data_IF_498899048016
#
_entry.id   IF_498899048016
#
_cell.length_a   1.000
_cell.length_b   1.000
_cell.length_c   1.000
_cell.angle_alpha   90.00
_cell.angle_beta   90.00
_cell.angle_gamma   90.00
#
_symmetry.space_group_name_H-M   'P 1'
#
loop_
_entity.id
_entity.type
_entity.pdbx_description
1 polymer ?
#
# COMPACT_ATOMS: atom_id res chain seq x y z
N UNK A 1 -14.52 -9.01 -15.98
CA UNK A 1 -14.75 -10.59 -15.08
C UNK A 1 -13.80 -10.55 -14.13
N UNK A 2 -11.99 -10.79 -14.47
CA UNK A 2 -11.42 -10.92 -13.74
C UNK A 2 -10.79 -9.64 -12.68
N UNK A 3 -10.98 -8.53 -13.07
CA UNK A 3 -11.11 -7.37 -11.74
C UNK A 3 -12.29 -7.50 -10.94
N UNK A 4 -13.44 -8.14 -11.23
CA UNK A 4 -14.83 -8.32 -10.07
C UNK A 4 -14.76 -9.48 -9.49
N UNK A 5 -13.87 -10.23 -9.98
CA UNK A 5 -13.10 -11.86 -8.92
C UNK A 5 -12.21 -11.26 -8.18
N UNK A 6 -11.43 -10.75 -8.48
CA UNK A 6 -9.99 -9.96 -7.57
C UNK A 6 -10.77 -9.29 -6.27
N UNK A 7 -12.08 -8.38 -6.67
CA UNK A 7 -11.99 -7.13 -5.84
C UNK A 7 -13.23 -8.24 -4.90
N UNK A 8 -13.97 -9.17 -5.41
CA UNK A 8 -14.85 -10.27 -4.78
C UNK A 8 -14.06 -11.18 -3.17
N UNK A 9 -12.97 -11.19 -3.75
CA UNK A 9 -11.74 -12.15 -3.06
C UNK A 9 -10.92 -11.32 -2.13
N UNK A 10 -10.09 -12.22 -1.57
CA UNK A 10 -9.19 -11.79 -0.17
C UNK A 10 -7.98 -11.61 -1.51
N UNK A 11 -7.94 -10.29 -1.60
CA UNK A 11 -7.07 -9.61 -2.16
C UNK A 11 -5.32 -9.59 -1.51
N UNK A 12 -4.38 -10.25 -2.38
CA UNK A 12 -3.20 -10.18 -1.51
C UNK A 12 -2.24 -9.12 -2.19
N UNK A 13 -1.77 -8.03 -1.42
CA UNK A 13 -0.57 -8.10 -1.90
C UNK A 13 1.06 -7.85 -1.72
N UNK A 14 1.85 -8.38 -2.55
CA UNK A 14 3.11 -8.39 -1.94
C UNK A 14 4.20 -7.19 -3.09
N UNK A 15 4.87 -6.65 -2.42
CA UNK A 15 6.05 -5.82 -3.01
C UNK A 15 7.69 -6.65 -2.81
N UNK A 16 7.64 -6.45 -4.38
CA UNK A 16 8.95 -7.10 -4.09
C UNK A 16 9.96 -6.08 -4.78
N UNK A 17 11.59 -6.37 -4.80
CA UNK A 17 12.90 -5.61 -5.03
C UNK A 17 13.25 -6.47 -6.74
N UNK A 18 13.04 -5.52 -7.34
CA UNK A 18 14.21 -5.63 -8.35
C UNK A 18 15.20 -4.67 -9.16
N UNK A 19 16.28 -4.91 -9.44
CA UNK A 19 17.63 -4.48 -9.67
C UNK A 19 18.14 -4.95 -11.05
N UNK A 20 18.51 -4.13 -11.58
CA UNK A 20 20.03 -4.38 -13.12
C UNK A 20 18.79 -4.92 -14.10
N UNK A 21 19.23 -5.97 -14.58
CA UNK A 21 18.33 -6.87 -15.02
C UNK A 21 17.08 -7.10 -15.07
N UNK A 22 16.88 -7.82 -13.63
CA UNK A 22 15.70 -8.04 -13.32
C UNK A 22 14.56 -7.07 -13.21
N UNK A 23 15.04 -5.55 -13.14
CA UNK A 23 14.47 -4.68 -12.91
C UNK A 23 13.54 -4.24 -14.43
N UNK A 24 15.03 -4.52 -15.41
CA UNK A 24 14.27 -4.48 -16.94
C UNK A 24 13.36 -5.01 -17.53
N UNK A 25 13.60 -6.93 -16.85
CA UNK A 25 13.00 -7.66 -17.26
C UNK A 25 11.30 -7.78 -16.42
N UNK A 26 11.34 -7.20 -15.37
CA UNK A 26 9.43 -7.27 -14.98
C UNK A 26 8.89 -5.39 -15.97
N UNK A 27 9.93 -5.01 -16.52
CA UNK A 27 8.78 -3.83 -17.29
C UNK A 27 8.06 -4.36 -18.81
N UNK A 28 8.61 -5.65 -19.31
CA UNK A 28 8.30 -6.09 -20.19
C UNK A 28 6.75 -7.03 -19.97
N UNK A 29 6.41 -7.15 -18.39
CA UNK A 29 5.38 -7.87 -17.85
C UNK A 29 4.13 -6.58 -17.96
N UNK A 30 2.70 -6.64 -18.31
CA UNK A 30 2.07 -5.28 -18.64
C UNK A 30 1.42 -5.09 -16.73
N UNK A 31 2.02 -3.86 -16.92
CA UNK A 31 1.36 -2.61 -15.82
C UNK A 31 1.53 -1.23 -15.88
N UNK A 32 1.96 -0.64 -14.20
CA UNK A 32 2.24 0.84 -14.82
C UNK A 32 3.42 1.14 -14.12
N UNK A 33 4.46 1.68 -14.45
CA UNK A 33 5.35 2.04 -13.85
C UNK A 33 5.22 3.70 -13.21
N UNK A 34 5.79 3.97 -12.06
CA UNK A 34 5.92 5.37 -11.42
C UNK A 34 7.18 5.66 -11.05
N UNK A 35 7.22 6.85 -10.82
CA UNK A 35 8.77 7.47 -11.07
C UNK A 35 8.38 8.39 -9.87
N UNK A 36 9.24 8.18 -8.80
CA UNK A 36 9.44 9.91 -7.60
C UNK A 36 10.31 9.90 -7.24
N UNK A 37 11.32 11.06 -7.89
CA UNK A 37 13.03 11.28 -7.65
C UNK A 37 13.82 10.28 -8.50
N UNK A 38 14.43 9.55 -7.82
CA UNK A 38 15.19 8.67 -8.74
C UNK A 38 14.64 6.89 -8.16
N UNK A 39 13.54 7.18 -7.38
CA UNK A 39 12.98 6.18 -7.48
C UNK A 39 11.48 5.24 -8.19
N UNK A 40 11.74 4.26 -8.50
CA UNK A 40 10.56 3.65 -9.40
C UNK A 40 9.94 2.42 -9.12
N UNK A 41 8.48 2.50 -9.16
CA UNK A 41 7.48 1.50 -8.50
C UNK A 41 6.49 0.57 -9.93
N UNK A 42 6.70 -0.50 -9.69
CA UNK A 42 6.01 -1.12 -11.13
C UNK A 42 4.50 -1.66 -10.67
N UNK A 43 3.23 -1.31 -10.53
CA UNK A 43 2.52 -2.26 -10.31
C UNK A 43 1.88 -3.30 -11.45
N UNK A 44 2.03 -4.40 -10.88
CA UNK A 44 1.27 -5.42 -12.29
C UNK A 44 -0.13 -5.73 -12.51
N UNK A 45 -0.60 -6.08 -13.71
CA UNK A 45 -2.04 -6.51 -13.31
C UNK A 45 -2.14 -7.39 -12.41
N UNK A 46 -3.35 -7.26 -11.91
CA UNK A 46 -3.63 -8.69 -10.70
C UNK A 46 -3.78 -10.00 -11.53
N UNK A 47 -3.40 -11.28 -11.40
CA UNK A 47 -3.10 -12.69 -11.89
C UNK A 47 -3.79 -13.68 -10.71
N UNK A 48 -3.58 -14.84 -10.65
CA UNK A 48 -3.27 -15.52 -10.02
C UNK A 48 -3.06 -15.78 -9.04
N UNK A 49 -2.68 -16.62 -7.61
CA UNK A 49 -1.19 -16.65 -6.67
C UNK A 49 -0.31 -17.46 -7.22
N UNK A 50 -0.55 -18.66 -8.16
CA UNK A 50 -0.33 -19.77 -8.20
C UNK A 50 0.61 -19.62 -9.83
N UNK A 51 -0.25 -18.41 -10.40
CA UNK A 51 0.45 -18.32 -11.84
C UNK A 51 1.10 -17.01 -11.76
N UNK A 52 1.79 -16.69 -10.65
CA UNK A 52 2.87 -15.84 -11.05
C UNK A 52 3.72 -15.81 -11.96
N UNK A 53 4.15 -14.57 -12.83
CA UNK A 53 5.29 -14.89 -13.79
C UNK A 53 6.74 -15.37 -13.29
N UNK A 54 7.49 -15.80 -13.63
CA UNK A 54 8.69 -17.07 -13.27
C UNK A 54 10.06 -15.08 -13.35
N UNK A 55 9.77 -14.43 -13.46
CA UNK A 55 10.63 -13.24 -13.50
C UNK A 55 10.38 -12.51 -12.41
N UNK A 56 9.27 -12.26 -12.06
CA UNK A 56 8.64 -11.47 -10.19
C UNK A 56 8.86 -12.70 -9.15
N UNK A 57 8.52 -14.09 -9.48
CA UNK A 57 8.45 -15.49 -8.19
C UNK A 57 10.52 -15.35 -8.26
N UNK A 58 11.14 -14.74 -8.49
CA UNK A 58 12.26 -14.68 -8.13
C UNK A 58 13.18 -13.62 -7.27
N UNK A 59 11.82 -12.55 -7.30
CA UNK A 59 12.24 -11.21 -7.15
C UNK A 59 12.25 -11.63 -5.52
N UNK A 60 13.37 -10.62 -4.87
CA UNK A 60 13.50 -10.45 -3.40
C UNK A 60 12.03 -10.00 -2.83
N UNK A 61 11.65 -10.89 -1.65
CA UNK A 61 10.34 -9.97 -0.62
C UNK A 61 10.77 -8.84 0.33
N UNK A 62 11.96 -9.57 1.05
CA UNK A 62 13.14 -8.90 2.11
C UNK A 62 14.17 -8.23 1.69
N UNK A 63 14.86 -7.34 2.80
CA UNK A 63 15.92 -6.88 2.19
C UNK A 63 15.60 -5.46 1.56
N UNK A 64 14.85 -4.95 1.44
CA UNK A 64 14.40 -3.73 0.94
C UNK A 64 14.51 -2.66 1.97
N UNK A 65 14.87 -2.60 3.23
CA UNK A 65 14.78 -1.49 3.99
C UNK A 65 15.36 -0.32 3.44
N UNK A 66 14.47 0.78 3.55
CA UNK A 66 15.09 1.96 3.07
C UNK A 66 15.48 3.21 4.52
N UNK A 67 16.54 3.97 4.38
CA UNK A 67 16.31 4.92 5.15
C UNK A 67 14.79 5.55 5.21
N UNK A 68 14.34 5.91 6.34
CA UNK A 68 13.34 6.97 6.92
C UNK A 68 13.35 8.22 6.13
N UNK A 69 12.37 8.83 5.03
CA UNK A 69 12.22 9.91 4.86
C UNK A 69 11.62 10.94 6.13
N UNK A 70 11.61 12.35 5.85
CA UNK A 70 11.27 13.42 6.24
C UNK A 70 10.25 13.76 5.20
N UNK A 71 9.16 13.68 5.22
CA UNK A 71 8.36 14.47 3.78
C UNK A 71 7.68 15.46 4.84
N UNK A 72 7.64 16.67 4.29
CA UNK A 72 6.98 18.13 4.01
C UNK A 72 5.56 17.98 4.84
N UNK A 73 4.72 19.14 4.94
CA UNK A 73 3.56 18.61 5.26
C UNK A 73 2.45 18.40 4.07
N UNK A 74 1.71 17.48 3.81
CA UNK A 74 0.79 16.92 3.11
C UNK A 74 0.38 18.21 2.15
N UNK A 75 0.26 17.95 0.77
CA UNK A 75 -0.15 19.27 -0.35
C UNK A 75 -1.91 19.57 -0.26
N UNK A 76 -2.50 20.42 0.32
CA UNK A 76 -3.90 20.93 0.03
C UNK A 76 -4.56 19.99 -0.43
N UNK A 77 -6.01 19.40 -0.29
CA UNK A 77 -6.72 19.16 -1.48
C UNK A 77 -6.45 17.13 -1.37
N UNK A 78 -5.74 16.62 -1.16
CA UNK A 78 -4.90 15.20 -0.98
C UNK A 78 -5.19 14.68 0.36
N UNK A 79 -5.64 13.35 0.16
CA UNK A 79 -6.17 12.29 1.15
C UNK A 79 -4.76 11.86 1.54
N UNK A 80 -4.53 11.53 3.07
CA UNK A 80 -4.01 11.14 3.67
C UNK A 80 -3.98 9.74 4.05
N UNK A 81 -2.76 8.67 3.79
CA UNK A 81 -2.62 7.57 4.25
C UNK A 81 -1.84 7.61 5.25
N UNK A 82 -2.44 7.17 6.46
CA UNK A 82 -0.73 7.11 7.77
C UNK A 82 -0.94 5.46 8.38
N UNK A 83 0.67 5.52 8.31
CA UNK A 83 0.72 4.07 8.87
C UNK A 83 1.47 3.88 9.94
N UNK A 84 0.64 3.08 10.84
CA UNK A 84 1.46 2.53 12.27
C UNK A 84 2.59 2.53 12.42
N UNK A 85 3.36 3.49 12.53
CA UNK A 85 4.61 3.53 13.22
C UNK A 85 5.08 2.41 13.95
N UNK A 86 4.53 1.92 15.07
CA UNK A 86 4.63 1.55 16.29
C UNK A 86 4.98 -0.26 15.65
N UNK A 87 4.07 -0.24 14.61
CA UNK A 87 4.67 -1.86 14.10
C UNK A 87 5.46 -1.87 13.19
N UNK A 88 6.30 -1.19 12.99
CA UNK A 88 7.99 -1.23 12.68
C UNK A 88 7.72 -2.43 11.12
N UNK A 89 6.86 -1.81 10.34
CA UNK A 89 6.78 -2.98 9.38
C UNK A 89 7.81 -2.69 8.27
N UNK A 90 8.25 -3.79 7.79
CA UNK A 90 9.40 -3.75 6.76
C UNK A 90 9.00 -3.10 5.48
N UNK A 91 9.41 -2.34 4.73
CA UNK A 91 9.29 -1.10 3.54
C UNK A 91 8.06 -2.34 2.32
N UNK A 92 8.32 -3.18 2.20
CA UNK A 92 7.38 -4.25 1.71
C UNK A 92 6.21 -4.53 1.75
N UNK A 93 5.83 -4.44 3.68
CA UNK A 93 4.93 -4.62 4.04
C UNK A 93 3.95 -3.20 3.89
N UNK A 94 4.63 -2.42 4.38
CA UNK A 94 3.95 -0.69 4.61
C UNK A 94 3.29 -0.48 2.32
N UNK A 95 4.15 -0.83 2.14
CA UNK A 95 3.89 -0.29 0.84
C UNK A 95 2.67 -1.17 0.17
N UNK A 96 2.54 -2.56 0.47
CA UNK A 96 1.06 -3.58 0.55
C UNK A 96 0.62 -2.75 1.13
N UNK A 97 0.23 -2.34 2.16
CA UNK A 97 -0.68 -1.91 3.44
C UNK A 97 -1.31 -0.62 2.98
N UNK A 98 -0.27 0.18 2.35
CA UNK A 98 -1.16 1.85 1.89
C UNK A 98 -1.31 1.23 0.71
N UNK A 99 -1.17 0.23 -0.60
CA UNK A 99 -1.75 0.22 -1.47
C UNK A 99 -3.21 -0.81 -1.47
N UNK A 100 -3.38 -1.22 -0.46
CA UNK A 100 -4.83 -1.63 0.45
C UNK A 100 -5.09 -0.12 0.76
N UNK A 101 -5.08 0.39 1.10
CA UNK A 101 -5.30 2.19 2.33
C UNK A 101 -5.95 2.56 0.74
N UNK A 102 -5.05 2.66 -0.08
CA UNK A 102 -5.64 3.85 -1.27
C UNK A 102 -6.77 3.00 -1.99
N UNK A 103 -6.70 1.53 -1.86
CA UNK A 103 -8.01 0.85 -2.60
C UNK A 103 -9.33 1.18 -2.02
N UNK A 104 -9.22 0.72 -0.64
CA UNK A 104 -10.63 0.81 0.10
C UNK A 104 -11.26 2.00 0.20
N UNK A 105 -10.50 3.26 0.42
CA UNK A 105 -10.86 4.67 0.76
C UNK A 105 -11.57 5.09 -1.12
N UNK A 106 -10.81 4.51 -1.97
CA UNK A 106 -11.60 4.50 -3.37
C UNK A 106 -12.65 4.02 -3.56
N UNK A 107 -12.76 2.47 -2.70
CA UNK A 107 -14.20 2.11 -2.98
C UNK A 107 -15.06 2.51 -1.84
N UNK A 108 -14.66 3.07 -0.82
CA UNK A 108 -15.86 3.54 0.37
C UNK A 108 -16.03 4.87 -0.15
N UNK A 109 -15.76 5.55 -1.16
CA UNK A 109 -16.33 6.80 -1.49
C UNK A 109 -16.36 6.79 -2.91
N UNK A 110 -16.65 5.52 -3.75
CA UNK A 110 -17.44 5.63 -5.24
C UNK A 110 -16.15 6.20 -5.93
N UNK A 111 -15.18 6.24 -5.63
CA UNK A 111 -13.99 7.11 -6.78
C UNK A 111 -14.01 6.03 -7.86
N UNK A 112 -13.77 6.68 -9.22
CA UNK A 112 -13.65 5.82 -10.43
C UNK A 112 -12.27 6.55 -10.78
N UNK A 113 -11.77 7.40 -10.39
CA UNK A 113 -10.94 8.22 -11.14
C UNK A 113 -10.06 8.55 -9.58
N UNK A 114 -8.57 7.80 -9.53
CA UNK A 114 -8.17 7.49 -8.16
C UNK A 114 -7.12 9.25 -7.85
N UNK A 115 -7.17 9.45 -6.51
CA UNK A 115 -6.51 10.54 -6.57
C UNK A 115 -5.16 10.62 -5.89
N UNK A 116 -3.76 10.72 -6.46
CA UNK A 116 -2.97 11.01 -5.67
C UNK A 116 -2.80 10.97 -4.17
N UNK A 117 -2.44 10.50 -3.27
CA UNK A 117 -2.32 10.02 -1.72
C UNK A 117 -0.95 10.54 -1.13
N UNK A 118 -0.73 11.44 -0.03
CA UNK A 118 0.18 11.15 0.57
C UNK A 118 0.43 10.25 1.51
N UNK A 119 1.40 9.97 1.98
CA UNK A 119 1.54 8.68 3.16
C UNK A 119 2.64 9.35 4.28
N UNK A 120 1.83 9.10 5.95
CA UNK A 120 3.15 9.70 6.77
C UNK A 120 2.83 8.47 7.39
N UNK A 121 4.08 8.35 8.46
CA UNK A 121 4.05 7.53 9.50
C UNK A 121 3.49 8.32 10.88
N UNK A 122 2.53 7.66 11.39
CA UNK A 122 1.87 7.92 12.65
C UNK A 122 2.34 8.01 13.84
N UNK A 123 2.79 8.73 14.34
CA UNK A 123 3.28 8.08 16.22
C UNK A 123 2.25 8.00 16.80
N UNK A 124 2.46 7.07 18.34
CA UNK A 124 1.39 6.01 18.91
C UNK A 124 0.22 7.77 19.54
N UNK A 125 0.37 8.42 19.79
CA UNK A 125 -0.49 9.47 19.81
C UNK A 125 -1.07 10.13 18.74
N UNK A 126 -1.00 10.47 17.75
CA UNK A 126 -1.68 10.56 16.55
C UNK A 126 -2.42 9.36 15.95
N UNK A 127 -2.19 8.70 16.01
CA UNK A 127 -2.66 7.36 15.83
C UNK A 127 -3.50 7.15 16.33
N UNK A 128 -3.63 6.95 17.96
CA UNK A 128 -5.28 7.16 18.60
C UNK A 128 -5.88 7.81 18.48
N UNK A 129 -5.38 9.20 18.03
CA UNK A 129 -6.86 9.82 17.40
C UNK A 129 -7.38 9.51 16.28
N UNK A 130 -6.06 8.90 15.28
CA UNK A 130 -6.82 8.43 14.14
C UNK A 130 -7.89 7.20 14.33
N UNK A 131 -7.51 6.48 15.25
CA UNK A 131 -8.26 5.55 15.58
C UNK A 131 -10.00 5.63 15.67
N UNK A 132 -10.04 7.07 16.60
CA UNK A 132 -11.29 7.43 17.12
C UNK A 132 -12.09 8.22 16.11
N UNK A 133 -11.76 8.71 15.06
CA UNK A 133 -12.17 8.86 13.73
C UNK A 133 -12.11 7.99 12.99
N UNK A 134 -12.06 6.77 13.03
CA UNK A 134 -12.35 5.68 12.05
C UNK A 134 -13.59 4.99 12.80
N UNK A 135 -13.47 5.43 14.40
CA UNK A 135 -14.75 4.92 14.86
C UNK A 135 -15.74 5.47 14.61
N UNK A 136 -15.54 7.00 14.04
CA UNK A 136 -16.45 7.70 14.37
C UNK A 136 -17.26 8.14 12.57
N UNK A 137 -16.51 6.90 11.94
CA UNK A 137 -16.93 7.37 10.63
C UNK A 137 -16.51 7.87 9.63
N UNK A 138 -15.37 8.91 10.02
CA UNK A 138 -14.39 9.96 9.34
C UNK A 138 -13.11 9.61 8.23
N UNK A 139 -13.30 8.29 8.54
CA UNK A 139 -11.39 7.68 7.68
C UNK A 139 -11.75 6.33 7.83
N UNK A 140 -11.39 5.85 6.84
CA UNK A 140 -10.93 4.11 6.27
C UNK A 140 -10.15 3.84 6.88
N UNK A 141 -9.72 2.66 7.86
CA UNK A 141 -9.10 1.77 8.21
C UNK A 141 -8.65 0.12 7.22
N UNK A 142 -7.73 0.10 6.89
CA UNK A 142 -7.06 -1.16 6.45
C UNK A 142 -6.67 -1.89 7.89
N UNK A 143 -7.36 -3.22 7.95
CA UNK A 143 -7.32 -3.77 9.09
C UNK A 143 -6.44 -5.53 8.19
N UNK A 144 -5.22 -5.66 8.94
CA UNK A 144 -4.59 -6.83 8.29
C UNK A 144 -5.44 -8.02 8.91
N UNK A 145 -5.71 -9.23 7.86
CA UNK A 145 -6.24 -10.31 8.08
C UNK A 145 -5.60 -11.49 8.41
N UNK A 146 -3.99 -11.42 9.13
CA UNK A 146 -3.25 -12.31 9.65
C UNK A 146 -2.34 -12.69 8.60
N UNK A 147 -1.89 -12.20 7.28
CA UNK A 147 -1.11 -13.17 6.57
C UNK A 147 0.51 -12.51 6.74
N UNK A 148 0.48 -11.60 7.92
CA UNK A 148 2.22 -11.02 8.29
C UNK A 148 2.25 -11.55 9.84
N UNK A 149 3.62 -10.99 10.42
CA UNK A 149 3.92 -11.03 11.19
C UNK A 149 3.34 -10.27 12.21
N UNK A 150 2.07 -9.07 11.89
CA UNK A 150 1.27 -8.36 12.98
C UNK A 150 0.20 -9.29 13.04
N UNK A 151 -0.25 -8.92 14.63
CA UNK A 151 -2.03 -10.04 15.15
C UNK A 151 -2.62 -9.55 14.06
N UNK A 152 -3.32 -10.39 14.12
CA UNK A 152 -4.84 -10.22 13.24
C UNK A 152 -5.62 -9.46 13.96
N UNK A 153 -6.23 -8.43 13.04
CA UNK A 153 -7.15 -7.18 13.12
C UNK A 153 -6.83 -6.48 13.05
N UNK A 154 -4.83 -6.49 13.59
CA UNK A 154 -4.73 -4.90 13.84
C UNK A 154 -4.78 -3.70 12.54
N UNK A 155 -4.95 -2.88 13.36
CA UNK A 155 -5.28 -1.49 12.18
C UNK A 155 -3.64 -1.20 12.07
N UNK A 156 -3.90 -1.31 10.04
CA UNK A 156 -1.92 -1.24 9.69
C UNK A 156 -2.00 0.23 9.05
N UNK A 157 -2.86 0.73 8.48
CA UNK A 157 -2.89 2.41 8.23
C UNK A 157 -4.59 2.65 7.91
N UNK A 158 -4.71 3.68 8.05
CA UNK A 158 -5.65 4.85 8.19
C UNK A 158 -5.62 5.99 7.33
N UNK A 159 -6.48 5.53 6.70
CA UNK A 159 -7.29 7.01 5.94
C UNK A 159 -7.86 8.25 6.09
N UNK A 160 -6.94 9.46 6.31
CA UNK A 160 -8.31 10.83 6.25
C UNK A 160 -8.65 11.45 5.17
N UNK A 161 -9.57 12.27 4.98
CA UNK A 161 -10.13 12.84 3.82
C UNK A 161 -9.04 13.97 3.74
N UNK A 162 -9.45 14.54 2.63
CA UNK A 162 -8.25 15.87 2.21
C UNK A 162 -8.98 16.91 3.83
N UNK A 163 -7.91 17.39 3.94
CA UNK A 163 -8.13 18.97 4.58
C UNK A 163 -8.06 20.13 3.59
#
# INVERSE_FOLDING_TARGET
DALATWVASRIRKIARRARGAHWAAVQELPGVTVTVGDAQVRALLPGPVDEVAKVVSRLQIGGTDLEPDAPGPPSPGVPVIHVNAALEMTVGKAAAQVGHASMLYAAAHGLVDVPAFAVRDAAPDVWEALCRSVEAGEAVAVRDAGFTEVVPGTITCITTPPS
#
